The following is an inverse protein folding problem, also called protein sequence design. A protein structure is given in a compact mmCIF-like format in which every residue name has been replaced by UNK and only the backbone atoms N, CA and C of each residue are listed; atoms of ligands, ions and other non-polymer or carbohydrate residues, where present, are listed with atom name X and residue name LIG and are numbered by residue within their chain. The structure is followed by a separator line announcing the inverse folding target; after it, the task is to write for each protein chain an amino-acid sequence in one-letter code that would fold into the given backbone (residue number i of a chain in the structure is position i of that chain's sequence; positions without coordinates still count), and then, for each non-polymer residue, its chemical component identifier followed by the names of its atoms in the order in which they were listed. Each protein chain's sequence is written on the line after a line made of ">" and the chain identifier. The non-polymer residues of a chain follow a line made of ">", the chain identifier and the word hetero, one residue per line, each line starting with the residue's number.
data_IF_406873562031
#
_entry.id   IF_406873562031
#
_cell.length_a   1.000
_cell.length_b   1.000
_cell.length_c   1.000
_cell.angle_alpha   90.00
_cell.angle_beta   90.00
_cell.angle_gamma   90.00
#
_symmetry.space_group_name_H-M   'P 1'
#
loop_
_entity.id
_entity.type
_entity.pdbx_description
1 polymer ?
#
# COMPACT_ATOMS: atom_id res chain seq x y z
N UNK A 1 14.09 48.29 48.80
CA UNK A 1 14.70 47.09 48.92
C UNK A 1 12.68 46.16 48.62
N UNK A 2 12.59 46.51 47.56
CA UNK A 2 13.22 45.52 46.33
C UNK A 2 13.16 44.34 46.12
N UNK A 3 11.90 43.76 46.00
CA UNK A 3 11.34 42.62 45.10
C UNK A 3 12.33 41.09 45.24
N UNK A 4 12.68 40.39 46.08
CA UNK A 4 13.39 39.38 45.70
C UNK A 4 12.15 37.72 44.85
N UNK A 5 10.87 38.19 45.53
CA UNK A 5 10.18 36.97 44.77
C UNK A 5 9.23 37.58 43.58
N UNK A 6 9.10 38.06 42.98
CA UNK A 6 8.69 38.31 42.06
C UNK A 6 9.40 37.80 40.63
N UNK A 7 10.74 37.58 40.89
CA UNK A 7 11.69 37.13 39.80
C UNK A 7 11.74 35.20 39.83
N UNK A 8 11.17 35.01 40.39
CA UNK A 8 11.02 33.66 40.21
C UNK A 8 9.99 32.99 39.77
N UNK A 9 8.62 33.72 39.52
CA UNK A 9 7.68 33.64 38.44
C UNK A 9 8.19 33.64 37.01
N UNK A 10 9.26 34.95 36.69
CA UNK A 10 9.33 35.04 35.43
C UNK A 10 10.44 34.10 34.71
N UNK A 11 11.19 33.31 35.35
CA UNK A 11 12.16 32.16 34.56
C UNK A 11 11.09 30.76 34.27
N UNK A 12 10.49 30.73 34.98
CA UNK A 12 9.37 29.32 34.60
C UNK A 12 8.76 29.92 33.59
N UNK A 13 8.29 30.61 32.97
CA UNK A 13 7.50 30.94 31.49
C UNK A 13 8.95 30.55 30.51
N UNK A 14 9.95 31.14 30.87
CA UNK A 14 11.15 31.08 29.75
C UNK A 14 11.28 29.91 29.45
N UNK A 15 11.03 28.36 29.88
CA UNK A 15 11.51 26.86 29.53
C UNK A 15 10.89 26.47 28.60
N UNK A 16 9.05 27.47 28.35
CA UNK A 16 8.20 26.31 27.66
C UNK A 16 8.07 26.97 26.64
N UNK A 17 8.90 27.84 26.18
CA UNK A 17 8.62 28.09 24.64
C UNK A 17 9.16 28.36 23.78
N UNK A 18 9.67 26.86 23.35
CA UNK A 18 10.69 26.46 22.68
C UNK A 18 10.41 24.46 21.99
N UNK A 19 9.04 24.35 22.33
CA UNK A 19 8.62 23.35 21.48
C UNK A 19 8.71 23.91 19.59
N UNK A 20 9.76 23.69 19.31
CA UNK A 20 9.58 23.93 17.68
C UNK A 20 8.24 23.51 17.17
N UNK A 21 7.37 24.21 16.81
CA UNK A 21 5.87 23.64 15.84
C UNK A 21 6.55 22.71 14.66
N UNK A 22 6.67 21.08 14.96
CA UNK A 22 6.93 20.43 14.14
C UNK A 22 6.53 20.96 13.01
N UNK A 23 6.84 21.62 11.62
CA UNK A 23 6.21 21.62 10.48
C UNK A 23 5.48 20.59 9.99
N UNK A 24 4.70 20.25 10.56
CA UNK A 24 3.56 19.38 9.39
C UNK A 24 3.36 19.62 7.91
N UNK A 25 4.94 18.91 7.35
CA UNK A 25 4.25 18.58 6.08
C UNK A 25 3.48 17.98 6.01
N UNK A 26 2.27 18.94 5.53
CA UNK A 26 1.06 17.56 5.22
C UNK A 26 1.61 16.65 4.46
N UNK A 27 1.70 15.35 4.83
CA UNK A 27 3.17 14.34 4.02
C UNK A 27 1.51 14.19 2.44
N UNK A 28 1.58 14.64 2.26
CA UNK A 28 1.01 14.66 1.07
C UNK A 28 1.43 12.96 0.76
N UNK A 29 0.05 12.03 1.02
CA UNK A 29 -0.07 10.79 0.57
C UNK A 29 0.38 10.82 -0.59
N UNK A 30 0.90 10.64 -0.92
CA UNK A 30 0.98 10.19 -2.78
C UNK A 30 0.59 9.00 -2.89
N UNK A 31 -0.70 8.85 -3.91
CA UNK A 31 -1.21 7.24 -4.04
C UNK A 31 -0.24 6.79 -4.31
N UNK A 32 0.16 5.35 -3.89
CA UNK A 32 1.17 4.58 -3.98
C UNK A 32 1.09 4.45 -5.47
N UNK A 33 1.85 3.88 -6.31
CA UNK A 33 1.39 3.49 -8.04
C UNK A 33 0.85 2.19 -8.19
N UNK A 34 0.34 1.89 -9.25
CA UNK A 34 -0.69 1.05 -9.66
C UNK A 34 0.33 -0.25 -9.79
N UNK A 35 1.34 0.04 -10.25
CA UNK A 35 2.29 -0.63 -10.76
C UNK A 35 3.79 -0.42 -10.39
N UNK A 36 4.94 -1.03 -10.13
CA UNK A 36 5.86 -1.02 -10.05
C UNK A 36 6.92 -0.48 -11.16
N UNK A 37 5.90 -0.88 -12.39
CA UNK A 37 6.91 -0.78 -14.02
C UNK A 37 6.60 1.27 -14.29
N UNK A 38 7.57 1.17 -14.62
CA UNK A 38 7.23 3.00 -15.21
C UNK A 38 6.05 2.88 -16.15
N UNK A 39 5.01 4.06 -16.02
CA UNK A 39 3.86 4.59 -16.69
C UNK A 39 4.29 4.96 -18.32
N UNK A 40 4.24 4.55 -19.29
CA UNK A 40 4.83 4.37 -20.78
C UNK A 40 3.50 4.11 -21.72
N UNK A 41 2.20 5.24 -21.79
CA UNK A 41 1.90 5.30 -22.86
C UNK A 41 1.14 4.74 -24.60
N UNK A 42 3.28 4.88 -24.95
CA UNK A 42 3.66 4.83 -26.01
C UNK A 42 4.13 3.56 -26.60
N UNK A 43 5.06 2.78 -25.52
CA UNK A 43 5.41 1.69 -25.85
C UNK A 43 5.12 0.78 -25.39
N UNK A 44 4.69 0.64 -23.82
CA UNK A 44 4.25 -0.66 -23.03
C UNK A 44 2.85 -0.77 -22.36
N UNK A 45 2.33 -1.43 -22.81
CA UNK A 45 0.93 -1.68 -21.74
C UNK A 45 1.14 -2.53 -20.27
N UNK A 46 2.26 -2.76 -20.10
CA UNK A 46 3.01 -3.54 -18.97
C UNK A 46 2.16 -2.75 -17.94
N UNK A 47 2.16 -1.50 -17.42
CA UNK A 47 2.03 -0.87 -16.37
C UNK A 47 0.41 -1.03 -16.07
N UNK A 48 -0.66 -1.17 -17.33
CA UNK A 48 -1.72 -1.31 -17.45
C UNK A 48 -2.09 -2.63 -17.04
N UNK A 49 -1.77 -3.60 -17.62
CA UNK A 49 -1.73 -4.88 -17.42
C UNK A 49 -1.81 -4.94 -15.76
N UNK A 50 -0.68 -4.55 -14.87
CA UNK A 50 -0.55 -4.74 -13.95
C UNK A 50 -1.48 -3.73 -12.73
N UNK A 51 -1.69 -2.66 -13.31
CA UNK A 51 -3.28 -2.22 -13.01
C UNK A 51 -4.26 -2.31 -13.00
N UNK A 52 -4.53 -3.62 -13.99
CA UNK A 52 -6.10 -4.20 -14.40
C UNK A 52 -6.07 -5.55 -13.40
N UNK A 53 -4.75 -6.29 -13.52
CA UNK A 53 -4.94 -7.36 -13.17
C UNK A 53 -4.39 -7.38 -11.59
N UNK A 54 -3.36 -6.76 -11.38
CA UNK A 54 -2.48 -7.27 -10.27
C UNK A 54 -1.17 -7.27 -11.13
N UNK A 55 -0.07 -7.42 -10.14
CA UNK A 55 1.32 -7.69 -10.62
C UNK A 55 1.63 -9.01 -10.23
N UNK A 56 1.13 -9.92 -9.78
CA UNK A 56 1.20 -11.58 -9.77
C UNK A 56 0.31 -12.40 -10.61
N UNK A 57 -0.77 -11.29 -10.97
CA UNK A 57 -2.10 -11.96 -12.13
C UNK A 57 -1.35 -11.55 -13.50
N UNK A 58 -0.68 -10.50 -13.89
CA UNK A 58 -0.59 -10.14 -15.19
C UNK A 58 0.59 -11.12 -15.35
N UNK A 59 1.67 -11.39 -14.50
CA UNK A 59 2.54 -12.23 -15.20
C UNK A 59 2.07 -14.00 -15.50
N UNK A 60 0.64 -14.03 -15.21
CA UNK A 60 0.24 -15.34 -15.51
C UNK A 60 -0.05 -15.34 -17.29
N UNK A 61 -0.58 -14.37 -17.18
CA UNK A 61 -1.07 -13.92 -18.58
C UNK A 61 -0.04 -13.85 -20.00
N UNK A 62 1.59 -13.58 -19.11
CA UNK A 62 2.12 -14.08 -20.27
C UNK A 62 2.38 -15.28 -20.97
N UNK A 63 1.50 -15.92 -20.38
CA UNK A 63 2.38 -17.28 -20.64
C UNK A 63 1.26 -18.10 -21.38
N UNK A 64 0.27 -17.66 -21.40
CA UNK A 64 -1.13 -17.94 -21.88
C UNK A 64 -1.35 -17.71 -23.72
N UNK A 65 -1.70 -18.74 -24.32
CA UNK A 65 -1.94 -18.15 -25.73
C UNK A 65 -3.48 -17.01 -25.85
N UNK A 66 -2.91 -16.52 -26.66
CA UNK A 66 -4.21 -15.02 -27.49
C UNK A 66 -5.85 -15.02 -27.11
N UNK A 67 -6.38 -16.40 -27.07
CA UNK A 67 -7.47 -17.06 -26.95
C UNK A 67 -7.53 -17.32 -25.21
N UNK A 68 -6.47 -18.22 -24.89
CA UNK A 68 -6.97 -18.22 -23.23
C UNK A 68 -7.07 -17.08 -22.60
N UNK A 69 -6.33 -15.87 -23.02
CA UNK A 69 -5.98 -15.00 -22.10
C UNK A 69 -7.50 -14.14 -22.35
N UNK A 70 -8.07 -14.25 -23.76
CA UNK A 70 -9.35 -13.85 -24.40
C UNK A 70 -10.33 -13.94 -22.84
N UNK A 71 -10.89 -15.43 -23.24
CA UNK A 71 -11.63 -16.01 -22.45
C UNK A 71 -11.57 -15.76 -20.89
N UNK A 72 -10.42 -15.75 -20.41
CA UNK A 72 -10.09 -15.60 -19.33
C UNK A 72 -10.33 -13.98 -18.48
N UNK A 73 -9.70 -12.53 -20.13
CA UNK A 73 -10.03 -11.67 -19.84
C UNK A 73 -11.94 -11.20 -19.44
N UNK A 74 -12.47 -12.09 -20.50
CA UNK A 74 -13.64 -11.91 -20.20
C UNK A 74 -14.67 -12.30 -19.18
N UNK A 75 -14.46 -13.58 -18.50
CA UNK A 75 -14.78 -13.58 -17.35
C UNK A 75 -14.54 -12.75 -16.33
N UNK A 76 -13.32 -11.80 -16.43
CA UNK A 76 -13.12 -10.51 -15.87
C UNK A 76 -13.82 -9.39 -16.06
N UNK A 77 -13.84 -9.01 -17.27
CA UNK A 77 -14.64 -8.28 -17.66
C UNK A 77 -16.60 -8.26 -16.98
N UNK A 78 -17.05 -9.28 -17.30
CA UNK A 78 -17.95 -9.34 -16.66
C UNK A 78 -18.44 -9.72 -14.90
N UNK A 79 -17.00 -9.58 -14.43
CA UNK A 79 -17.20 -9.43 -13.03
C UNK A 79 -17.19 -7.90 -12.75
N UNK A 80 -17.06 -7.26 -13.45
CA UNK A 80 -16.36 -5.65 -13.45
C UNK A 80 -17.72 -4.78 -13.80
N UNK A 81 -18.48 -5.27 -14.79
CA UNK A 81 -19.84 -4.82 -15.37
C UNK A 81 -20.53 -5.09 -14.11
N UNK A 82 -21.28 -4.11 -13.40
CA UNK A 82 -22.08 -4.73 -12.46
C UNK A 82 -23.25 -4.40 -12.62
N UNK A 83 -23.97 -3.45 -13.62
CA UNK A 83 -24.86 -3.20 -14.10
C UNK A 83 -25.38 -4.34 -15.16
N UNK A 84 -24.86 -5.30 -15.71
CA UNK A 84 -24.69 -6.32 -16.90
C UNK A 84 -25.08 -5.53 -17.91
N UNK A 85 -24.69 -4.53 -18.26
CA UNK A 85 -25.13 -3.44 -19.58
C UNK A 85 -24.68 -4.35 -20.65
N UNK A 86 -23.18 -4.67 -20.90
CA UNK A 86 -22.42 -5.49 -21.32
C UNK A 86 -21.33 -4.61 -21.18
N UNK A 87 -21.16 -3.25 -21.19
CA UNK A 87 -20.26 -2.26 -21.32
C UNK A 87 -19.20 -1.98 -20.01
N UNK A 88 -17.77 -1.52 -19.74
CA UNK A 88 -17.36 -1.22 -18.95
C UNK A 88 -17.39 0.15 -18.73
N UNK A 89 -17.92 1.00 -17.83
CA UNK A 89 -18.21 2.53 -17.92
C UNK A 89 -16.94 2.53 -16.53
N UNK A 90 -16.02 3.72 -16.55
CA UNK A 90 -15.09 4.39 -16.13
C UNK A 90 -15.41 4.25 -14.52
N UNK A 91 -16.73 4.58 -13.95
CA UNK A 91 -16.45 4.12 -12.52
C UNK A 91 -16.22 2.84 -12.20
N UNK A 92 -16.92 1.71 -12.85
CA UNK A 92 -16.81 0.21 -12.69
C UNK A 92 -15.05 0.12 -12.83
N UNK A 93 -14.70 0.18 -13.77
CA UNK A 93 -13.32 -0.08 -14.00
C UNK A 93 -12.24 0.67 -12.95
N UNK A 94 -12.16 1.64 -12.61
CA UNK A 94 -12.00 2.53 -11.33
C UNK A 94 -12.24 1.38 -10.01
N UNK A 95 -13.44 1.30 -9.94
CA UNK A 95 -14.21 0.66 -8.84
C UNK A 95 -12.99 -0.74 -9.16
N UNK A 96 -12.59 -1.46 -10.08
CA UNK A 96 -12.06 -2.81 -9.87
C UNK A 96 -10.69 -2.91 -9.71
N UNK A 97 -10.10 -1.56 -10.28
CA UNK A 97 -8.86 -1.32 -10.30
C UNK A 97 -8.04 -1.09 -8.59
N UNK A 98 -9.35 -0.22 -8.10
CA UNK A 98 -8.81 -0.24 -6.26
C UNK A 98 -8.79 -1.19 -5.66
N UNK A 99 -10.12 -2.37 -5.90
CA UNK A 99 -10.57 -3.50 -5.62
C UNK A 99 -9.16 -4.39 -5.93
N UNK A 100 -8.71 -4.06 -6.88
CA UNK A 100 -7.60 -5.50 -7.32
C UNK A 100 -6.47 -4.84 -6.57
N UNK A 101 -5.93 -3.60 -6.39
CA UNK A 101 -5.27 -2.93 -5.54
C UNK A 101 -4.80 -3.67 -4.28
N UNK A 102 -6.19 -3.27 -3.57
CA UNK A 102 -6.79 -3.99 -2.26
C UNK A 102 -6.63 -5.25 -1.97
N UNK A 103 -6.87 -6.12 -2.53
CA UNK A 103 -7.05 -7.48 -3.01
C UNK A 103 -5.42 -7.65 -2.46
N UNK A 104 -4.16 -7.36 -3.36
CA UNK A 104 -3.19 -7.61 -3.99
C UNK A 104 -2.43 -6.96 -2.81
N UNK A 105 -2.88 -5.79 -2.19
CA UNK A 105 -2.19 -5.58 -0.49
C UNK A 105 -2.47 -6.30 0.66
N UNK A 106 -3.34 -6.90 0.79
CA UNK A 106 -4.50 -7.80 1.65
C UNK A 106 -3.30 -9.23 1.58
N UNK A 107 -3.37 -9.92 0.49
CA UNK A 107 -2.88 -10.85 0.37
C UNK A 107 -1.30 -11.02 0.40
N UNK A 108 -0.65 -9.82 -0.03
CA UNK A 108 1.15 -9.86 0.23
C UNK A 108 1.01 -9.44 1.79
N UNK A 109 0.30 -8.75 2.63
CA UNK A 109 0.47 -8.61 4.21
C UNK A 109 0.05 -9.67 4.61
N UNK A 110 -1.10 -10.39 4.27
CA UNK A 110 -1.01 -12.05 4.84
C UNK A 110 0.43 -12.97 4.40
N UNK A 111 0.69 -13.09 3.56
CA UNK A 111 1.93 -13.43 3.26
C UNK A 111 3.07 -13.44 4.07
N UNK A 112 3.40 -12.01 4.23
CA UNK A 112 4.14 -11.93 4.91
C UNK A 112 4.00 -11.72 6.47
N UNK A 113 3.05 -11.51 6.69
CA UNK A 113 2.24 -12.11 7.98
C UNK A 113 3.02 -13.66 8.83
N UNK A 114 2.21 -14.64 7.75
CA UNK A 114 2.78 -15.90 7.91
C UNK A 114 4.44 -16.35 8.23
N UNK A 115 4.84 -15.24 6.81
CA UNK A 115 7.15 -15.31 7.42
C UNK A 115 6.97 -15.40 8.23
N UNK A 116 6.26 -14.23 9.40
CA UNK A 116 6.86 -13.59 10.33
C UNK A 116 6.30 -14.53 11.78
N UNK A 117 5.11 -14.41 11.50
CA UNK A 117 4.62 -15.19 13.04
C UNK A 117 4.72 -16.92 12.76
N UNK A 118 5.66 -17.16 13.09
CA UNK A 118 5.66 -18.20 13.15
C UNK A 118 5.49 -19.63 14.48
N UNK A 119 5.36 -19.12 15.39
CA UNK A 119 3.97 -20.12 16.13
C UNK A 119 2.70 -19.80 16.41
N UNK A 120 2.31 -19.03 15.31
CA UNK A 120 0.92 -19.06 14.90
C UNK A 120 -0.04 -18.78 15.91
N UNK A 121 0.50 -17.57 16.57
CA UNK A 121 -0.34 -17.24 17.93
C UNK A 121 -1.16 -15.63 17.70
N UNK A 122 -1.29 -14.89 15.95
CA UNK A 122 -1.73 -14.25 15.64
C UNK A 122 -0.88 -12.75 16.15
N UNK A 123 0.40 -12.76 16.46
CA UNK A 123 1.00 -11.64 17.15
C UNK A 123 2.23 -12.71 16.17
N UNK A 124 3.31 -10.89 15.79
CA UNK A 124 4.64 -11.10 15.34
C UNK A 124 5.40 -10.78 17.34
N UNK A 125 6.29 -11.79 17.47
CA UNK A 125 7.28 -11.48 18.83
C UNK A 125 8.84 -10.53 17.89
N UNK A 126 9.17 -10.00 18.87
CA UNK A 126 10.50 -9.00 18.32
C UNK A 126 11.61 -10.35 18.21
N UNK A 127 11.33 -11.66 19.05
CA UNK A 127 12.05 -12.73 18.59
C UNK A 127 12.02 -13.13 17.23
N UNK A 128 10.58 -13.51 16.76
CA UNK A 128 10.28 -13.85 15.34
C UNK A 128 10.27 -13.19 14.66
N UNK A 129 10.48 -11.53 14.54
CA UNK A 129 10.89 -10.59 13.94
C UNK A 129 12.27 -10.93 13.52
N UNK A 130 12.98 -10.79 14.28
CA UNK A 130 14.56 -10.61 14.44
C UNK A 130 15.17 -12.29 13.72
N UNK A 131 14.50 -13.20 13.87
CA UNK A 131 14.88 -14.91 13.72
C UNK A 131 14.05 -14.44 12.14
N UNK A 132 12.76 -14.31 11.76
CA UNK A 132 12.35 -13.74 10.47
C UNK A 132 13.42 -13.04 9.09
N UNK A 133 14.12 -12.07 9.73
CA UNK A 133 14.78 -11.01 9.26
C UNK A 133 15.99 -11.22 8.98
N UNK A 134 16.68 -11.59 9.99
CA UNK A 134 18.28 -12.34 10.31
C UNK A 134 18.87 -13.23 10.66
N UNK A 135 17.43 -14.26 10.41
CA UNK A 135 18.23 -15.81 10.58
C UNK A 135 19.27 -16.11 10.50
N UNK A 136 20.51 -16.25 11.42
CA UNK A 136 21.44 -16.45 11.69
C UNK A 136 21.97 -15.33 11.73
N UNK A 137 22.42 -14.20 12.58
CA UNK A 137 23.36 -13.37 13.00
C UNK A 137 23.25 -13.60 14.67
N UNK A 138 24.23 -14.76 14.95
CA UNK A 138 24.62 -15.00 16.53
C UNK A 138 24.92 -16.51 16.93
#
# INVERSE_FOLDING_TARGET
>A
MLFPRLLLCVGAWALCGSAKPTERKERVVREAPLSAREHDDAQSFDYDHDAFLGAEEAKSFDQLTPEESKERLGKIVGKIDEDGDGFVTVEELKAWIKFAQKRWIYEDVERQWKGHDLNEDGLVSWEEYKNATYGYIL
#
